data_IF_988027097684
#
_entry.id   IF_988027097684
#
_cell.length_a   1.000
_cell.length_b   1.000
_cell.length_c   1.000
_cell.angle_alpha   90.00
_cell.angle_beta   90.00
_cell.angle_gamma   90.00
#
_symmetry.space_group_name_H-M   'P 1'
#
loop_
_entity.id
_entity.type
_entity.pdbx_description
1 polymer ?
#
# COMPACT_ATOMS: atom_id res chain seq x y z
N UNK A 1 0.52 -39.59 4.87
CA UNK A 1 0.88 -38.54 3.77
C UNK A 1 0.36 -37.34 4.63
N UNK A 2 1.65 -36.23 5.23
CA UNK A 2 1.28 -35.31 5.97
C UNK A 2 2.65 -34.32 6.13
N UNK A 3 3.24 -34.39 4.59
CA UNK A 3 4.65 -33.34 4.83
C UNK A 3 4.11 -32.08 3.81
N UNK A 4 2.86 -32.04 3.22
CA UNK A 4 2.79 -31.04 2.09
C UNK A 4 2.35 -29.84 2.84
N UNK A 5 1.33 -29.61 4.36
CA UNK A 5 1.04 -29.06 4.52
C UNK A 5 1.66 -27.47 5.48
N UNK A 6 2.47 -28.31 5.94
CA UNK A 6 3.32 -27.70 6.83
C UNK A 6 4.50 -26.87 5.90
N UNK A 7 5.16 -27.23 4.59
CA UNK A 7 5.34 -26.05 3.82
C UNK A 7 4.73 -25.03 3.21
N UNK A 8 3.68 -25.52 3.05
CA UNK A 8 2.51 -24.69 2.43
C UNK A 8 2.37 -23.37 3.27
N UNK A 9 2.50 -23.77 4.51
CA UNK A 9 1.96 -23.06 5.43
C UNK A 9 3.04 -21.50 6.08
N UNK A 10 4.32 -22.00 5.90
CA UNK A 10 5.58 -21.24 5.80
C UNK A 10 5.69 -20.48 4.70
N UNK A 11 5.56 -20.91 3.28
CA UNK A 11 5.50 -20.22 1.92
C UNK A 11 4.48 -19.06 2.07
N UNK A 12 3.35 -19.72 2.42
CA UNK A 12 2.03 -17.86 2.53
C UNK A 12 2.40 -16.90 3.40
N UNK A 13 2.42 -17.34 4.54
CA UNK A 13 2.89 -16.54 6.03
C UNK A 13 4.16 -15.75 5.35
N UNK A 14 5.37 -16.32 4.68
CA UNK A 14 6.34 -15.41 4.19
C UNK A 14 6.04 -14.35 3.34
N UNK A 15 5.34 -14.41 2.34
CA UNK A 15 4.52 -14.14 1.52
C UNK A 15 3.70 -13.13 1.79
N UNK A 16 3.16 -13.06 2.94
CA UNK A 16 2.36 -11.95 4.03
C UNK A 16 3.25 -11.11 4.49
N UNK A 17 3.99 -11.57 5.35
CA UNK A 17 5.35 -10.81 5.79
C UNK A 17 5.76 -9.69 4.73
N UNK A 18 6.64 -10.27 3.29
CA UNK A 18 7.01 -9.81 2.79
C UNK A 18 5.89 -8.22 2.27
N UNK A 19 5.17 -8.88 1.90
CA UNK A 19 3.64 -8.26 1.78
C UNK A 19 3.47 -6.81 2.82
N UNK A 20 3.62 -7.35 3.52
CA UNK A 20 3.39 -5.92 4.87
C UNK A 20 4.44 -5.41 5.44
N UNK A 21 5.97 -5.62 4.88
CA UNK A 21 7.16 -4.84 4.88
C UNK A 21 7.05 -3.51 3.72
N UNK A 22 6.54 -4.03 2.72
CA UNK A 22 6.60 -3.61 1.40
C UNK A 22 5.00 -2.23 1.87
N UNK A 23 4.23 -2.84 2.31
CA UNK A 23 3.44 -1.63 2.48
C UNK A 23 3.67 -0.57 3.78
N UNK A 24 4.03 -1.55 4.77
CA UNK A 24 4.47 -0.21 5.82
C UNK A 24 5.86 0.76 5.32
N UNK A 25 6.54 0.48 4.13
CA UNK A 25 7.51 1.12 3.11
C UNK A 25 6.66 2.24 2.27
N UNK A 26 6.08 1.99 2.17
CA UNK A 26 5.21 3.09 1.05
C UNK A 26 3.86 3.84 2.11
N UNK A 27 3.75 3.23 2.81
CA UNK A 27 2.79 4.32 4.18
C UNK A 27 3.65 5.13 4.46
N UNK A 28 4.93 4.71 5.37
CA UNK A 28 5.86 5.50 6.13
C UNK A 28 6.50 6.54 5.09
N UNK A 29 6.99 5.88 3.89
CA UNK A 29 6.97 7.50 2.67
C UNK A 29 5.85 8.12 2.26
N UNK A 30 4.76 8.04 1.92
CA UNK A 30 3.51 8.61 1.52
C UNK A 30 3.56 9.55 3.14
N UNK A 31 3.43 9.18 4.23
CA UNK A 31 3.20 10.00 5.57
C UNK A 31 4.45 10.81 5.50
N UNK A 32 5.55 10.47 5.25
CA UNK A 32 6.93 11.45 5.07
C UNK A 32 6.31 13.30 4.00
N UNK A 33 5.86 12.38 3.07
CA UNK A 33 5.85 13.39 2.23
C UNK A 33 4.33 14.41 2.34
N UNK A 34 3.32 14.04 2.90
CA UNK A 34 2.03 14.29 3.67
C UNK A 34 2.32 15.29 4.77
N UNK A 35 3.21 14.62 5.33
CA UNK A 35 3.85 15.56 6.96
C UNK A 35 4.54 16.86 6.07
N UNK A 36 5.61 16.87 4.78
CA UNK A 36 6.45 17.90 3.84
C UNK A 36 5.56 19.02 3.83
N UNK A 37 3.81 18.54 3.46
CA UNK A 37 3.18 19.37 2.57
C UNK A 37 2.09 20.11 3.79
N UNK A 38 1.92 19.12 4.84
CA UNK A 38 1.30 19.62 5.87
C UNK A 38 1.49 20.80 6.87
N UNK A 39 0.46 21.75 7.14
CA UNK A 39 0.13 23.25 7.84
C UNK A 39 0.95 22.26 9.26
N UNK A 40 1.60 23.08 10.28
CA UNK A 40 2.12 23.29 10.99
C UNK A 40 1.46 22.38 12.53
N UNK A 41 0.38 23.38 12.39
CA UNK A 41 -0.15 22.74 13.66
C UNK A 41 -1.33 21.36 13.58
N UNK A 42 -0.95 20.94 12.17
CA UNK A 42 -1.57 19.38 11.89
C UNK A 42 -0.34 17.98 11.81
N UNK A 43 0.55 18.66 12.10
CA UNK A 43 1.88 17.98 11.86
C UNK A 43 2.21 16.55 12.75
N UNK A 44 1.76 17.13 14.15
CA UNK A 44 2.05 16.17 15.60
C UNK A 44 0.94 15.08 15.22
N UNK A 45 -0.71 15.52 14.59
CA UNK A 45 -1.69 14.66 14.49
C UNK A 45 -1.81 14.00 13.54
N UNK A 46 -0.68 14.09 12.47
CA UNK A 46 -0.77 13.01 11.21
C UNK A 46 0.54 12.41 11.61
N UNK A 47 1.77 12.98 12.53
CA UNK A 47 2.30 11.78 13.14
C UNK A 47 1.74 10.75 13.39
N UNK A 48 1.29 10.94 14.20
CA UNK A 48 0.19 10.08 15.54
C UNK A 48 -0.17 8.91 14.46
N UNK A 49 -1.06 9.48 13.39
CA UNK A 49 -1.82 8.54 13.02
C UNK A 49 -1.46 7.92 12.27
N UNK A 50 -0.07 8.41 11.25
CA UNK A 50 0.78 7.61 10.39
C UNK A 50 1.53 6.34 10.97
N UNK A 51 1.84 6.93 12.14
CA UNK A 51 2.30 5.87 13.25
C UNK A 51 1.47 4.63 13.73
N UNK A 52 0.12 4.86 14.49
CA UNK A 52 -0.99 4.54 14.72
C UNK A 52 -1.51 3.17 13.49
N UNK A 53 -1.36 3.56 12.08
CA UNK A 53 -1.33 2.90 10.95
C UNK A 53 -0.25 2.01 10.88
N UNK A 54 0.73 2.82 10.98
CA UNK A 54 2.31 1.46 10.55
C UNK A 54 2.10 0.31 11.41
N UNK A 55 1.32 0.96 12.71
CA UNK A 55 1.49 -0.32 13.89
C UNK A 55 0.46 -1.55 13.83
N UNK A 56 -0.92 -1.00 13.31
CA UNK A 56 -2.06 -1.67 12.94
C UNK A 56 -1.38 -2.65 12.14
N UNK A 57 -1.30 -2.10 10.78
CA UNK A 57 -0.22 -2.80 9.79
C UNK A 57 0.34 -4.01 10.40
N UNK A 58 1.75 -3.76 11.13
CA UNK A 58 2.64 -4.29 11.51
C UNK A 58 2.00 -5.77 12.70
N UNK A 59 1.10 -5.23 13.37
CA UNK A 59 0.27 -6.42 14.22
C UNK A 59 -0.63 -7.35 13.66
N UNK A 60 -1.36 -6.68 13.10
CA UNK A 60 -2.17 -7.49 11.81
C UNK A 60 -2.08 -7.98 10.86
N UNK A 61 -1.61 -7.12 9.91
CA UNK A 61 -1.61 -7.59 8.78
C UNK A 61 -1.15 -8.84 8.27
N UNK A 62 -0.13 -9.93 8.76
CA UNK A 62 0.02 -11.22 8.27
C UNK A 62 -1.17 -11.81 8.59
N UNK A 63 -1.95 -12.00 10.11
CA UNK A 63 -2.52 -12.90 10.31
C UNK A 63 -4.06 -12.49 9.60
N UNK A 64 -4.11 -11.65 9.01
CA UNK A 64 -5.53 -11.03 8.03
C UNK A 64 -5.36 -11.58 6.29
N UNK A 65 -3.61 -11.41 5.87
CA UNK A 65 -3.48 -12.22 4.76
C UNK A 65 -3.71 -13.82 4.62
N UNK A 66 -3.06 -14.25 5.65
CA UNK A 66 -3.09 -15.77 5.67
C UNK A 66 -4.18 -16.18 5.57
N UNK A 67 -5.42 -15.11 6.31
CA UNK A 67 -6.64 -15.77 5.96
C UNK A 67 -7.49 -15.27 5.39
N UNK A 68 -6.91 -14.64 3.63
CA UNK A 68 -7.56 -14.34 2.55
C UNK A 68 -8.22 -15.00 1.58
N UNK A 69 -9.10 -15.35 0.95
CA UNK A 69 -9.66 -16.42 0.18
C UNK A 69 -8.66 -16.56 -1.20
N UNK A 70 -8.53 -17.19 -2.02
CA UNK A 70 -7.25 -17.63 -3.14
C UNK A 70 -7.02 -16.53 -3.55
N UNK A 71 -8.36 -15.72 -4.24
CA UNK A 71 -7.81 -14.31 -5.46
C UNK A 71 -7.81 -13.21 -4.61
N UNK A 72 -7.40 -13.40 -3.11
CA UNK A 72 -7.11 -12.21 -2.29
C UNK A 72 -5.24 -12.07 -2.11
N UNK A 73 -4.97 -13.90 -1.84
CA UNK A 73 -3.64 -14.16 -1.37
C UNK A 73 -2.81 -14.07 -3.17
N UNK A 74 -3.65 -14.55 -4.72
CA UNK A 74 -3.01 -13.61 -5.64
C UNK A 74 -2.28 -12.20 -5.92
N UNK A 75 -3.45 -11.58 -4.91
CA UNK A 75 -2.97 -10.23 -5.14
C UNK A 75 -2.07 -9.75 -4.29
N UNK A 76 -2.02 -10.14 -3.14
CA UNK A 76 -0.81 -10.06 -1.86
C UNK A 76 0.19 -10.64 -2.38
N UNK A 77 0.30 -11.50 -3.16
CA UNK A 77 1.59 -12.39 -4.15
C UNK A 77 1.98 -11.18 -5.44
N UNK A 78 1.50 -10.21 -5.96
CA UNK A 78 1.62 -8.94 -6.99
C UNK A 78 1.75 -7.98 -5.87
N UNK A 79 2.32 -7.55 -4.47
CA UNK A 79 2.57 -6.38 -4.22
C UNK A 79 3.41 -5.72 -4.28
N UNK A 80 4.80 -6.94 -4.63
CA UNK A 80 6.08 -6.09 -5.39
C UNK A 80 5.65 -5.29 -6.70
N UNK A 81 4.75 -5.60 -7.92
CA UNK A 81 4.77 -5.30 -8.76
C UNK A 81 3.45 -3.90 -8.14
N UNK A 82 2.71 -3.95 -7.60
CA UNK A 82 1.87 -2.71 -7.11
C UNK A 82 2.50 -1.64 -6.55
N UNK A 83 3.55 -1.95 -5.50
CA UNK A 83 4.69 -0.98 -4.93
C UNK A 83 5.41 -0.65 -5.79
N UNK A 84 5.66 -1.09 -7.00
CA UNK A 84 6.73 -0.63 -7.92
C UNK A 84 6.11 0.62 -8.93
N UNK A 85 4.85 0.30 -9.01
CA UNK A 85 4.07 0.43 -10.22
C UNK A 85 3.58 2.36 -9.15
N UNK A 86 3.77 2.31 -8.03
CA UNK A 86 3.50 3.19 -6.56
C UNK A 86 4.45 4.03 -6.77
N UNK A 87 5.72 3.52 -6.46
CA UNK A 87 6.82 4.10 -6.90
C UNK A 87 7.04 5.21 -7.96
N UNK A 88 6.80 4.55 -9.11
CA UNK A 88 7.02 5.37 -10.03
C UNK A 88 5.59 6.12 -9.97
N UNK A 89 4.64 5.99 -9.98
CA UNK A 89 3.63 6.98 -9.80
C UNK A 89 3.90 8.40 -9.54
N UNK A 90 4.56 8.09 -7.86
CA UNK A 90 5.43 9.14 -7.21
C UNK A 90 5.95 9.71 -8.09
N UNK A 91 7.03 9.05 -8.96
CA UNK A 91 8.06 9.53 -9.42
C UNK A 91 7.78 10.45 -10.60
N UNK A 92 6.77 9.79 -11.42
CA UNK A 92 6.15 10.65 -12.38
C UNK A 92 5.55 11.80 -11.49
N UNK A 93 4.72 11.99 -10.36
CA UNK A 93 3.80 12.95 -10.52
C UNK A 93 4.83 14.27 -9.54
N UNK A 94 5.71 14.06 -9.03
CA UNK A 94 6.95 14.90 -8.76
C UNK A 94 7.22 15.89 -10.03
N UNK A 95 7.50 15.54 -11.24
CA UNK A 95 7.83 15.71 -12.37
C UNK A 95 6.71 16.57 -12.97
N UNK A 96 5.53 16.51 -12.81
CA UNK A 96 4.39 17.69 -13.20
C UNK A 96 4.25 18.92 -12.61
N UNK A 97 4.00 19.75 -13.65
CA UNK A 97 4.44 21.19 -13.32
C UNK A 97 3.00 21.58 -12.89
N UNK A 98 3.66 22.39 -11.97
CA UNK A 98 2.26 22.91 -10.51
C UNK A 98 1.41 24.36 -11.33
N UNK A 99 0.55 24.53 -11.44
CA UNK A 99 -0.23 25.54 -11.56
C UNK A 99 0.41 26.92 -10.63
N UNK A 100 -0.41 27.66 -11.02
CA UNK A 100 -0.31 29.27 -9.91
C UNK A 100 -1.03 28.89 -8.29
N UNK A 101 -1.99 27.95 -8.58
CA UNK A 101 -2.14 27.28 -6.60
C UNK A 101 -1.55 26.61 -6.43
N UNK A 102 -0.41 25.98 -7.02
CA UNK A 102 0.69 24.98 -6.76
C UNK A 102 -0.26 23.21 -7.06
N UNK A 103 -1.32 23.40 -7.25
CA UNK A 103 -1.78 22.13 -8.09
C UNK A 103 -1.24 21.55 -9.63
N UNK A 104 -1.01 20.36 -9.35
CA UNK A 104 -0.31 19.70 -10.47
C UNK A 104 -1.36 19.19 -11.62
N UNK A 105 -0.68 19.55 -13.04
CA UNK A 105 -2.06 19.55 -14.30
C UNK A 105 -2.24 18.04 -14.10
N UNK A 106 -3.69 17.88 -14.07
CA UNK A 106 -4.78 16.97 -13.93
C UNK A 106 -4.58 15.94 -14.93
N UNK A 107 -4.26 16.27 -15.97
CA UNK A 107 -3.85 15.75 -17.66
C UNK A 107 -2.75 14.80 -17.03
N UNK A 108 -1.18 15.50 -16.67
CA UNK A 108 -0.06 14.53 -16.21
C UNK A 108 0.01 13.91 -14.74
N UNK A 109 -1.23 14.00 -13.98
CA UNK A 109 -1.14 13.53 -12.64
C UNK A 109 -2.17 11.61 -13.74
N UNK A 110 -2.68 12.12 -14.58
CA UNK A 110 -3.80 11.34 -15.09
C UNK A 110 -3.21 9.73 -15.91
N UNK A 111 -2.08 10.42 -16.74
CA UNK A 111 -0.85 10.01 -17.46
C UNK A 111 0.23 9.08 -16.31
N UNK A 112 0.09 9.40 -14.81
CA UNK A 112 1.26 8.91 -13.77
C UNK A 112 0.31 7.96 -13.71
N UNK A 113 -0.89 7.51 -13.39
CA UNK A 113 -1.63 6.88 -12.78
C UNK A 113 -2.28 5.58 -13.58
N UNK A 114 -1.99 6.11 -15.01
CA UNK A 114 -1.81 4.91 -15.98
C UNK A 114 -1.48 3.50 -15.94
N UNK A 115 -0.44 3.51 -15.00
CA UNK A 115 0.35 2.45 -15.17
C UNK A 115 -0.12 1.93 -13.19
N UNK A 116 0.05 2.60 -13.00
CA UNK A 116 -0.57 2.10 -11.25
C UNK A 116 -2.49 1.09 -11.68
N UNK A 117 -3.07 1.68 -12.40
CA UNK A 117 -4.63 1.17 -12.79
C UNK A 117 -3.95 -0.26 -13.18
N UNK A 118 -3.02 -0.74 -14.33
CA UNK A 118 -2.50 -2.16 -14.85
C UNK A 118 -2.08 -2.50 -13.72
N UNK A 119 -1.09 -2.41 -12.52
CA UNK A 119 -0.79 -2.69 -12.06
C UNK A 119 -1.81 -2.98 -10.83
N UNK A 120 -2.84 -3.05 -10.37
CA UNK A 120 -3.73 -3.19 -9.73
C UNK A 120 -5.04 -4.04 -10.36
N UNK A 121 -5.42 -3.83 -11.97
CA UNK A 121 -6.30 -4.52 -12.47
C UNK A 121 -6.39 -5.90 -12.00
N UNK A 122 -7.91 -6.36 -11.60
CA UNK A 122 -8.11 -7.62 -10.90
C UNK A 122 -8.03 -7.85 -9.65
N UNK A 123 -7.79 -6.85 -9.01
CA UNK A 123 -7.17 -7.14 -7.52
C UNK A 123 -7.25 -5.74 -6.56
N UNK A 124 -8.53 -4.70 -7.54
CA UNK A 124 -8.93 -3.43 -6.70
C UNK A 124 -9.81 -3.56 -5.81
N UNK A 125 -10.98 -5.06 -5.72
CA UNK A 125 -12.00 -4.79 -5.28
C UNK A 125 -10.98 -6.15 -3.78
N UNK A 126 -10.19 -6.56 -3.91
CA UNK A 126 -9.86 -7.62 -3.24
C UNK A 126 -8.71 -6.75 -2.04
N UNK A 127 -8.01 -5.54 -2.79
CA UNK A 127 -7.48 -5.24 -1.81
C UNK A 127 -7.94 -3.70 -0.81
N UNK A 128 -8.85 -3.28 -1.42
CA UNK A 128 -10.06 -2.54 -1.01
C UNK A 128 -10.49 -3.34 0.59
N UNK A 129 -11.40 -4.55 0.49
CA UNK A 129 -11.88 -5.20 1.30
C UNK A 129 -11.21 -5.65 2.25
N UNK A 130 -9.07 -5.64 2.18
CA UNK A 130 -8.44 -5.92 3.01
C UNK A 130 -7.93 -4.52 3.66
N UNK A 131 -7.86 -3.42 2.77
CA UNK A 131 -7.44 -2.76 4.00
C UNK A 131 -8.88 -2.28 4.62
N UNK A 132 -9.69 -2.55 4.45
CA UNK A 132 -10.79 -2.25 4.95
C UNK A 132 -11.39 -3.21 6.64
N UNK A 133 -10.61 -3.93 6.34
CA UNK A 133 -10.63 -5.15 7.64
C UNK A 133 -9.48 -4.81 8.44
N UNK A 134 -8.11 -4.53 7.71
CA UNK A 134 -7.19 -3.96 8.32
C UNK A 134 -7.05 -3.18 9.35
N UNK A 135 -8.07 -2.08 8.94
CA UNK A 135 -8.30 -1.21 10.17
C UNK A 135 -9.67 -1.14 10.50
N UNK A 136 -10.54 -1.92 10.24
CA UNK A 136 -11.33 -2.05 11.12
C UNK A 136 -11.47 -2.02 12.52
N UNK A 137 -11.76 -1.04 13.57
CA UNK A 137 -11.28 -0.70 14.99
C UNK A 137 -11.77 -2.16 15.71
#
# INVERSE_FOLDING_TARGET
MFLLAAVACNRTEKACEHARDLMVEVWQESSKQALASAPHDQRAKLREQSAAEVELARSRFVERCVALPELGRVCIGRMDIMVTAHREVQAAKALCKLDEFGMPDPACIEAAQAKSKQALMGCDSSMDAFYAELFAP
#
